data_IF_725254061867
#
_entry.id   IF_725254061867
#
_cell.length_a   1.000
_cell.length_b   1.000
_cell.length_c   1.000
_cell.angle_alpha   90.00
_cell.angle_beta   90.00
_cell.angle_gamma   90.00
#
_symmetry.space_group_name_H-M   'P 1'
#
loop_
_entity.id
_entity.type
_entity.pdbx_description
1 polymer ?
#
# COMPACT_ATOMS: atom_id res chain seq x y z
N UNK A 1 -20.72 17.85 -5.69
CA UNK A 1 -20.56 16.71 -4.72
C UNK A 1 -19.28 18.01 -3.39
N UNK A 2 -19.46 17.88 -2.49
CA UNK A 2 -19.30 18.55 -1.34
C UNK A 2 -17.82 18.03 -0.92
N UNK A 3 -16.56 18.63 -1.86
CA UNK A 3 -14.96 18.30 -1.40
C UNK A 3 -14.47 17.40 -0.20
N UNK A 4 -15.38 18.43 1.08
CA UNK A 4 -15.06 18.12 2.40
C UNK A 4 -15.50 16.56 2.35
N UNK A 5 -16.95 15.68 1.75
CA UNK A 5 -17.13 14.77 1.59
C UNK A 5 -15.68 13.79 1.11
N UNK A 6 -15.31 14.24 -0.15
CA UNK A 6 -14.83 13.77 -1.29
C UNK A 6 -13.49 13.21 -0.22
N UNK A 7 -12.84 14.39 0.16
CA UNK A 7 -11.69 14.20 0.84
C UNK A 7 -11.78 13.20 2.17
N UNK A 8 -12.75 13.48 3.13
CA UNK A 8 -12.91 12.01 3.90
C UNK A 8 -13.21 11.01 3.86
N UNK A 9 -13.47 11.06 2.43
CA UNK A 9 -13.67 9.77 1.96
C UNK A 9 -12.48 8.97 1.14
N UNK A 10 -11.59 9.50 0.57
CA UNK A 10 -10.28 9.45 0.21
C UNK A 10 -9.36 9.13 1.45
N UNK A 11 -9.02 9.69 2.16
CA UNK A 11 -8.46 9.68 3.27
C UNK A 11 -8.91 7.92 4.29
N UNK A 12 -10.12 7.79 4.48
CA UNK A 12 -10.34 6.85 4.94
C UNK A 12 -10.13 5.63 4.01
N UNK A 13 -10.15 5.52 2.66
CA UNK A 13 -9.87 4.60 2.03
C UNK A 13 -8.38 3.98 1.46
N UNK A 14 -7.63 5.40 2.09
CA UNK A 14 -6.35 5.32 2.12
C UNK A 14 -5.51 4.95 3.32
N UNK A 15 -6.58 5.08 4.63
CA UNK A 15 -6.19 4.29 5.67
C UNK A 15 -6.37 3.14 6.13
N UNK A 16 -7.46 2.54 5.18
CA UNK A 16 -7.76 1.15 5.37
C UNK A 16 -7.23 0.34 4.32
N UNK A 17 -6.66 1.05 3.06
CA UNK A 17 -5.57 0.18 1.86
C UNK A 17 -3.91 0.17 3.02
N UNK A 18 -3.47 0.80 3.32
CA UNK A 18 -2.27 0.51 4.78
C UNK A 18 -2.45 -0.14 5.68
N UNK A 19 -3.71 -0.37 6.07
CA UNK A 19 -3.61 -1.84 7.02
C UNK A 19 -3.68 -2.57 6.79
N UNK A 20 -4.79 -2.49 5.56
CA UNK A 20 -5.29 -3.94 4.88
C UNK A 20 -3.45 -4.50 3.94
N UNK A 21 -2.91 -3.66 3.39
CA UNK A 21 -1.71 -3.98 3.37
C UNK A 21 -0.63 -4.46 3.86
N UNK A 22 -0.53 -3.81 5.12
CA UNK A 22 0.55 -4.17 6.21
C UNK A 22 0.21 -5.36 6.77
N UNK A 23 -1.61 -5.62 7.03
CA UNK A 23 -1.56 -7.11 7.60
C UNK A 23 -1.48 -8.48 6.53
N UNK A 24 -2.00 -8.13 5.15
CA UNK A 24 -1.59 -9.41 4.32
C UNK A 24 -0.19 -9.26 3.54
N UNK A 25 0.92 -8.18 3.88
CA UNK A 25 2.26 -8.21 3.65
C UNK A 25 2.72 -9.24 4.29
N UNK A 26 2.33 -8.48 6.11
CA UNK A 26 3.45 -9.64 7.16
C UNK A 26 2.55 -10.97 7.26
N UNK A 27 1.66 -11.22 6.97
CA UNK A 27 1.29 -12.68 6.59
C UNK A 27 1.23 -13.68 5.59
N UNK A 28 1.23 -12.87 4.12
CA UNK A 28 2.17 -13.43 3.03
C UNK A 28 3.47 -13.96 2.46
N UNK A 29 4.37 -12.81 3.69
CA UNK A 29 5.31 -13.12 4.06
C UNK A 29 5.98 -14.09 4.82
N UNK A 30 5.32 -14.48 6.29
CA UNK A 30 4.80 -15.43 6.85
C UNK A 30 4.73 -17.04 6.19
N UNK A 31 3.77 -16.56 5.46
CA UNK A 31 2.49 -18.45 4.19
C UNK A 31 3.98 -18.71 3.23
N UNK A 32 4.08 -17.24 2.30
CA UNK A 32 4.64 -18.00 1.21
C UNK A 32 6.19 -17.95 0.99
N UNK A 33 6.95 -16.97 1.79
CA UNK A 33 8.50 -16.70 1.46
C UNK A 33 9.19 -17.25 3.34
N UNK A 34 8.17 -17.46 3.73
CA UNK A 34 9.27 -18.24 5.25
C UNK A 34 10.22 -17.61 5.63
N UNK A 35 9.60 -16.21 5.56
CA UNK A 35 10.48 -15.39 5.71
C UNK A 35 9.72 -13.90 6.91
N UNK A 36 8.87 -14.63 8.11
CA UNK A 36 8.14 -13.57 9.10
C UNK A 36 8.58 -11.70 8.97
N UNK A 37 7.89 -11.15 8.79
CA UNK A 37 7.98 -9.02 8.83
C UNK A 37 7.25 -9.27 10.13
N UNK A 38 7.69 -8.57 11.32
CA UNK A 38 6.85 -7.74 12.08
C UNK A 38 5.56 -6.84 11.28
N UNK A 39 4.66 -6.27 11.91
CA UNK A 39 3.70 -5.15 11.60
C UNK A 39 4.43 -4.06 11.17
N UNK A 40 5.58 -3.74 11.76
CA UNK A 40 5.87 -2.46 11.82
C UNK A 40 6.81 -2.62 10.35
N UNK A 41 7.38 -3.44 10.65
CA UNK A 41 8.67 -3.77 9.09
C UNK A 41 7.50 -3.75 8.17
N UNK A 42 6.84 -4.61 7.85
CA UNK A 42 5.23 -4.84 6.96
C UNK A 42 4.86 -3.14 6.47
N UNK A 43 4.59 -2.49 7.43
CA UNK A 43 4.11 -0.86 7.32
C UNK A 43 5.21 -0.11 6.85
N UNK A 44 6.77 -0.17 6.73
CA UNK A 44 7.54 0.01 6.12
C UNK A 44 7.42 -0.14 4.87
N UNK A 45 7.35 -1.61 4.47
CA UNK A 45 7.36 -1.64 3.26
C UNK A 45 6.21 -0.82 2.39
N UNK A 46 5.40 -1.35 3.06
CA UNK A 46 3.75 -0.23 2.74
C UNK A 46 4.37 0.67 2.18
N UNK A 47 4.30 1.59 3.10
CA UNK A 47 4.86 3.39 3.32
C UNK A 47 5.90 3.52 2.27
N UNK A 48 7.19 3.01 1.93
CA UNK A 48 7.98 2.69 0.73
C UNK A 48 7.15 3.12 -0.45
N UNK A 49 6.13 1.55 -0.63
CA UNK A 49 5.40 1.45 -1.72
C UNK A 49 4.75 2.95 -2.32
N UNK A 50 3.80 3.19 -1.33
CA UNK A 50 3.05 4.34 -1.33
C UNK A 50 3.62 5.63 -1.61
N UNK A 51 4.86 5.93 -0.62
CA UNK A 51 5.60 7.45 -1.41
C UNK A 51 6.67 6.66 -2.50
N UNK A 52 6.82 5.26 -3.53
CA UNK A 52 7.49 5.40 -4.03
C UNK A 52 8.94 5.57 -4.03
N UNK A 53 9.63 5.11 -2.98
CA UNK A 53 10.78 5.59 -2.32
C UNK A 53 11.44 4.23 -2.59
N UNK A 54 10.51 2.87 -2.44
CA UNK A 54 11.53 1.81 -2.49
C UNK A 54 12.49 1.22 -2.90
N UNK A 55 13.09 1.56 -1.36
CA UNK A 55 14.50 1.14 -0.83
C UNK A 55 14.92 -0.47 -1.07
N UNK A 56 13.64 -1.17 -0.74
CA UNK A 56 14.09 -2.67 -1.92
C UNK A 56 14.52 -3.57 -0.46
N UNK A 57 14.44 -3.38 0.41
CA UNK A 57 14.89 -4.01 1.36
C UNK A 57 14.62 -5.60 1.45
N UNK A 58 13.14 -5.71 1.11
CA UNK A 58 12.88 -7.13 1.14
C UNK A 58 11.99 -7.71 -0.58
N UNK A 59 12.89 -7.52 -1.03
CA UNK A 59 13.04 -7.59 -2.62
C UNK A 59 14.47 -8.49 -3.13
N UNK A 60 14.62 -9.38 -4.26
CA UNK A 60 13.07 -10.30 -4.66
C UNK A 60 12.49 -10.95 -4.00
N UNK A 61 10.79 -10.86 -3.89
CA UNK A 61 9.78 -11.48 -4.05
C UNK A 61 9.89 -13.16 -4.84
N UNK A 62 9.89 -14.24 -4.37
CA UNK A 62 10.11 -15.40 -4.98
C UNK A 62 8.70 -15.97 -5.27
N UNK A 63 7.65 -16.07 -4.59
CA UNK A 63 6.69 -16.74 -4.70
C UNK A 63 5.38 -16.17 -5.66
N UNK A 64 4.53 -16.45 -6.55
CA UNK A 64 4.29 -16.11 -7.33
C UNK A 64 2.88 -15.29 -6.61
N UNK A 65 2.39 -15.50 -5.27
CA UNK A 65 0.75 -14.68 -4.33
C UNK A 65 2.24 -13.14 -3.99
N UNK A 66 3.23 -13.66 -3.70
CA UNK A 66 3.76 -12.28 -3.44
C UNK A 66 4.05 -11.35 -4.18
N UNK A 67 4.51 -11.88 -5.45
CA UNK A 67 4.73 -11.18 -6.90
C UNK A 67 3.10 -10.58 -6.95
N UNK A 68 2.31 -11.27 -7.01
CA UNK A 68 0.61 -10.37 -7.16
C UNK A 68 0.50 -9.83 -5.98
N UNK A 69 0.49 -9.69 -4.83
CA UNK A 69 0.18 -8.75 -3.87
C UNK A 69 1.17 -7.79 -4.00
N UNK A 70 2.46 -7.69 -3.95
CA UNK A 70 3.15 -6.59 -4.68
C UNK A 70 2.42 -5.72 -5.85
N UNK A 71 2.45 -6.20 -6.33
CA UNK A 71 1.74 -5.91 -8.37
C UNK A 71 0.63 -5.00 -7.77
N UNK A 72 -0.83 -5.65 -7.41
CA UNK A 72 -1.84 -5.09 -6.53
C UNK A 72 -1.04 -3.86 -5.30
N UNK A 73 -0.47 -3.74 -4.58
CA UNK A 73 -0.06 -2.98 -3.68
C UNK A 73 0.50 -1.37 -4.73
N UNK A 74 1.07 -1.49 -5.71
CA UNK A 74 2.04 -0.60 -6.46
C UNK A 74 0.66 -0.03 -7.41
N UNK A 75 -0.29 -0.58 -8.17
CA UNK A 75 -1.30 -0.73 -8.82
C UNK A 75 -2.19 0.11 -8.22
N UNK A 76 -2.89 -0.20 -6.82
CA UNK A 76 -3.45 0.54 -6.08
C UNK A 76 -3.11 2.10 -5.40
N UNK A 77 -1.09 1.71 -5.37
CA UNK A 77 -1.04 3.14 -4.69
C UNK A 77 -1.10 3.84 -5.86
N UNK A 78 -0.82 3.44 -7.04
CA UNK A 78 -1.07 4.79 -8.51
C UNK A 78 -2.74 5.08 -8.34
N UNK A 79 -3.27 4.48 -8.11
CA UNK A 79 -4.53 4.85 -8.68
C UNK A 79 -4.63 5.91 -7.28
N UNK A 80 -4.80 5.82 -5.92
CA UNK A 80 -4.32 6.70 -4.71
C UNK A 80 -4.04 7.36 -5.29
N UNK A 81 -2.99 7.72 -5.50
CA UNK A 81 -2.21 8.84 -5.54
C UNK A 81 -2.96 9.95 -6.48
N UNK A 82 -3.48 8.98 -7.96
CA UNK A 82 -3.80 10.28 -9.34
C UNK A 82 -5.56 10.50 -8.22
N UNK A 83 -6.27 9.83 -7.16
CA UNK A 83 -7.43 9.84 -6.66
C UNK A 83 -7.11 11.12 -5.86
N UNK A 84 -6.00 11.13 -5.27
CA UNK A 84 -6.16 12.61 -4.50
C UNK A 84 -5.55 14.11 -4.91
N UNK A 85 -5.22 14.42 -6.29
CA UNK A 85 -5.14 15.21 -7.08
C UNK A 85 -6.68 15.96 -7.33
N UNK A 86 -7.50 15.21 -7.83
CA UNK A 86 -8.84 16.76 -7.80
C UNK A 86 -8.95 17.28 -6.55
N UNK A 87 -8.84 17.00 -5.31
CA UNK A 87 -8.95 17.31 -4.09
C UNK A 87 -7.73 18.31 -3.58
N UNK A 88 -6.71 18.43 -4.28
CA UNK A 88 -5.85 19.35 -4.27
C UNK A 88 -5.54 20.24 -4.62
N UNK A 89 -5.48 20.28 -5.99
CA UNK A 89 -5.36 21.25 -7.52
C UNK A 89 -6.58 21.89 -7.74
N UNK A 90 -8.09 21.23 -7.47
CA UNK A 90 -9.81 22.19 -7.78
C UNK A 90 -9.65 22.22 -6.34
N UNK A 91 -9.87 23.50 -5.78
CA UNK A 91 -10.53 23.68 -4.96
C UNK A 91 -12.30 24.32 -4.75
#
# INVERSE_FOLDING_TARGET
MNTRQAARRYVIVLLSSILAFTVLYSVGMQVFENEPRSLLRSLQVVMQTLTTIGYGGDAPWETTPMLVLVLTMQTATLLLVFSAFPAVVVP
#
